data_IF_938504017428
#
_entry.id   IF_938504017428
#
_cell.length_a   1.000
_cell.length_b   1.000
_cell.length_c   1.000
_cell.angle_alpha   90.00
_cell.angle_beta   90.00
_cell.angle_gamma   90.00
#
_symmetry.space_group_name_H-M   'P 1'
#
loop_
_entity.id
_entity.type
_entity.pdbx_description
1 polymer ?
#
# COMPACT_ATOMS: atom_id res chain seq x y z
N UNK A 1 2.78 11.06 73.58
CA UNK A 1 3.88 10.83 73.30
C UNK A 1 4.67 10.33 72.16
N UNK A 2 5.13 11.40 71.69
CA UNK A 2 6.66 11.07 70.33
C UNK A 2 6.40 9.70 69.95
N UNK A 3 6.38 9.67 68.30
CA UNK A 3 7.22 10.26 67.18
C UNK A 3 7.49 9.76 65.90
N UNK A 4 7.42 9.67 64.73
CA UNK A 4 8.14 9.84 63.61
C UNK A 4 8.78 9.02 63.34
N UNK A 5 8.95 8.27 61.75
CA UNK A 5 10.03 9.04 61.47
C UNK A 5 10.20 8.16 59.60
N UNK A 6 10.16 9.52 58.85
CA UNK A 6 10.26 8.79 57.36
C UNK A 6 11.27 7.85 56.76
N UNK A 7 11.81 7.79 55.40
CA UNK A 7 12.36 7.41 55.02
C UNK A 7 11.48 7.17 53.29
N UNK A 8 11.62 8.35 52.82
CA UNK A 8 12.54 9.06 51.25
C UNK A 8 13.18 8.46 50.74
N UNK A 9 12.86 8.13 48.92
CA UNK A 9 13.61 9.02 47.99
C UNK A 9 13.88 7.89 47.33
N UNK A 10 14.11 7.84 45.75
CA UNK A 10 14.12 7.20 44.48
C UNK A 10 13.71 5.86 43.81
N UNK A 11 13.57 5.70 43.06
CA UNK A 11 13.29 6.98 41.76
C UNK A 11 12.72 5.79 39.92
N UNK A 12 11.83 6.69 39.43
CA UNK A 12 12.12 6.86 38.56
C UNK A 12 10.26 7.70 37.65
N UNK A 13 10.41 8.75 37.78
CA UNK A 13 9.98 9.86 37.03
C UNK A 13 10.68 11.00 37.01
N UNK A 14 11.68 11.08 36.31
CA UNK A 14 12.53 12.05 35.17
C UNK A 14 12.04 11.44 33.56
N UNK A 15 11.79 11.94 32.68
CA UNK A 15 12.05 13.17 32.26
C UNK A 15 11.12 13.50 31.09
N UNK A 16 10.43 14.91 31.20
CA UNK A 16 9.81 15.79 29.98
C UNK A 16 9.33 17.06 30.66
N UNK A 17 9.18 17.46 31.79
CA UNK A 17 8.89 19.08 31.98
C UNK A 17 9.78 20.02 32.59
N UNK A 18 10.40 20.08 32.01
CA UNK A 18 11.97 21.77 32.32
C UNK A 18 12.45 22.25 31.31
N UNK A 19 11.70 22.70 30.34
CA UNK A 19 11.97 23.35 29.21
C UNK A 19 11.67 24.77 29.15
N UNK A 20 9.86 25.25 29.55
CA UNK A 20 9.38 26.16 29.92
C UNK A 20 9.19 27.41 30.49
N UNK A 21 10.04 26.84 31.89
CA UNK A 21 10.08 27.46 33.05
C UNK A 21 11.43 28.49 33.13
N UNK A 22 12.61 28.68 32.50
CA UNK A 22 13.26 29.08 32.21
C UNK A 22 13.82 29.97 31.10
N UNK A 23 12.91 30.03 30.24
CA UNK A 23 13.11 30.68 29.15
C UNK A 23 11.99 32.16 29.28
N UNK A 24 10.92 31.76 30.17
CA UNK A 24 10.45 33.21 31.02
C UNK A 24 11.05 33.75 31.59
N UNK A 25 12.04 33.37 32.43
CA UNK A 25 12.52 34.24 33.21
C UNK A 25 13.92 34.92 33.04
N UNK A 26 14.55 34.38 32.13
CA UNK A 26 15.45 35.67 30.77
C UNK A 26 15.00 36.52 30.24
N UNK A 27 13.62 36.42 29.77
CA UNK A 27 12.66 37.47 29.31
C UNK A 27 12.20 38.58 29.84
N UNK A 28 12.15 37.91 31.34
CA UNK A 28 11.80 39.29 31.95
C UNK A 28 12.78 39.84 32.59
N UNK A 29 14.41 39.71 32.66
CA UNK A 29 14.81 40.29 33.30
C UNK A 29 16.23 41.63 32.23
N UNK A 30 15.45 41.22 30.88
CA UNK A 30 16.50 42.16 30.01
C UNK A 30 15.57 43.15 29.65
N UNK A 31 14.32 43.56 29.99
CA UNK A 31 13.12 44.50 29.54
C UNK A 31 13.44 45.90 30.26
N UNK A 32 14.10 45.83 31.50
CA UNK A 32 14.44 46.99 32.36
C UNK A 32 15.49 47.79 32.56
N UNK A 33 15.98 48.40 31.48
CA UNK A 33 17.12 49.42 30.98
C UNK A 33 16.76 49.79 30.61
N UNK A 34 17.00 50.90 30.02
CA UNK A 34 16.93 52.32 29.14
C UNK A 34 15.87 52.51 28.66
N UNK A 35 14.74 53.54 28.48
CA UNK A 35 15.37 54.89 28.65
C UNK A 35 13.77 55.89 28.33
N UNK A 36 13.69 56.42 28.56
CA UNK A 36 12.23 57.78 28.31
C UNK A 36 12.74 58.01 26.74
N UNK A 37 11.27 57.50 26.03
CA UNK A 37 10.90 58.32 24.82
C UNK A 37 9.38 58.71 25.24
N UNK A 38 9.06 60.08 25.45
CA UNK A 38 7.51 60.26 25.34
C UNK A 38 7.02 59.82 24.01
N UNK A 39 5.88 58.58 23.79
CA UNK A 39 5.03 58.41 22.96
C UNK A 39 3.83 58.00 23.56
N UNK A 40 2.28 58.40 23.27
CA UNK A 40 1.08 58.46 23.74
C UNK A 40 0.79 57.48 24.15
N UNK A 41 0.23 57.15 24.90
CA UNK A 41 -0.77 56.06 24.75
C UNK A 41 -1.39 55.83 23.99
N UNK A 42 -0.48 55.48 22.29
CA UNK A 42 -1.87 54.84 21.56
C UNK A 42 -3.35 54.29 21.60
N UNK A 43 -4.00 54.44 22.44
CA UNK A 43 -5.41 53.43 22.91
C UNK A 43 -5.32 52.88 21.65
N UNK A 44 -5.91 51.17 21.05
CA UNK A 44 -6.23 50.97 20.23
C UNK A 44 -7.31 51.11 20.01
N UNK A 45 -7.49 52.61 19.42
CA UNK A 45 -9.03 52.64 18.72
C UNK A 45 -10.44 52.22 19.38
N UNK A 46 -10.79 52.58 20.07
CA UNK A 46 -12.25 52.28 20.62
C UNK A 46 -13.02 51.46 19.58
N UNK A 47 -12.95 51.65 18.13
CA UNK A 47 -13.55 51.66 16.88
C UNK A 47 -12.76 50.21 15.73
N UNK A 48 -12.20 49.90 16.15
CA UNK A 48 -11.40 48.71 15.63
C UNK A 48 -11.41 47.41 16.03
N UNK A 49 -12.67 46.78 15.45
CA UNK A 49 -12.72 45.35 16.12
C UNK A 49 -11.63 44.90 15.54
N UNK A 50 -10.23 44.22 15.65
CA UNK A 50 -9.42 43.78 15.13
C UNK A 50 -9.64 41.91 15.22
N UNK A 51 -10.21 41.94 14.02
CA UNK A 51 -10.73 40.43 13.62
C UNK A 51 -9.55 39.54 13.37
N UNK A 52 -9.17 38.34 13.58
CA UNK A 52 -8.26 37.67 12.83
C UNK A 52 -9.06 36.35 12.78
N UNK A 53 -8.78 36.30 11.35
CA UNK A 53 -9.35 35.62 10.95
C UNK A 53 -8.73 34.04 10.04
N UNK A 54 -8.43 32.84 10.80
CA UNK A 54 -7.76 31.79 10.24
C UNK A 54 -8.41 31.16 9.29
N UNK A 55 -7.91 30.57 8.60
CA UNK A 55 -8.38 30.11 7.38
C UNK A 55 -7.66 28.69 6.78
N UNK A 56 -8.26 27.33 7.01
CA UNK A 56 -7.73 26.11 6.67
C UNK A 56 -8.40 25.53 5.75
N UNK A 57 -7.77 24.52 5.69
CA UNK A 57 -8.75 23.14 4.39
C UNK A 57 -8.22 21.85 5.14
N UNK A 58 -9.29 21.52 6.09
CA UNK A 58 -8.87 19.56 6.05
C UNK A 58 -8.93 18.82 5.33
N UNK A 59 -7.84 18.16 4.57
CA UNK A 59 -8.24 17.41 3.43
C UNK A 59 -8.71 16.05 4.25
N UNK A 60 -9.69 15.07 3.74
CA UNK A 60 -10.19 13.98 4.47
C UNK A 60 -9.27 13.39 4.74
N UNK A 61 -9.05 12.27 5.29
CA UNK A 61 -7.43 11.42 5.62
C UNK A 61 -7.70 9.87 4.47
N UNK A 62 -6.46 9.85 3.94
CA UNK A 62 -6.19 8.83 2.75
C UNK A 62 -5.78 7.53 3.25
N UNK A 63 -6.36 6.46 2.61
CA UNK A 63 -5.69 5.09 3.04
C UNK A 63 -4.28 5.03 3.10
N UNK A 64 -3.66 4.57 4.09
CA UNK A 64 -1.98 3.79 3.73
C UNK A 64 -2.19 2.43 3.23
N UNK A 65 -2.15 2.30 1.86
CA UNK A 65 -1.51 1.20 1.25
C UNK A 65 -0.18 0.79 1.45
N UNK A 66 -0.20 -0.80 2.04
CA UNK A 66 0.89 -1.49 2.06
C UNK A 66 1.04 -3.04 1.16
N UNK A 67 1.92 -3.52 0.39
CA UNK A 67 2.83 -4.59 0.63
C UNK A 67 3.47 -5.60 0.53
N UNK A 68 2.94 -6.54 1.46
CA UNK A 68 4.26 -6.73 2.42
C UNK A 68 5.35 -6.34 3.32
N UNK A 69 4.07 -5.28 3.74
CA UNK A 69 4.91 -4.46 4.91
C UNK A 69 5.50 -3.35 4.35
N UNK A 70 5.65 -2.97 3.13
CA UNK A 70 6.48 -2.39 2.24
C UNK A 70 5.30 -1.17 1.75
N UNK A 71 5.58 0.22 2.29
CA UNK A 71 4.61 1.40 1.25
C UNK A 71 5.36 1.70 0.08
N UNK A 72 4.54 1.95 -0.55
CA UNK A 72 5.13 2.32 -1.95
C UNK A 72 4.43 2.87 -2.61
N UNK A 73 4.84 4.14 -3.62
CA UNK A 73 4.02 5.41 -4.11
C UNK A 73 3.74 4.84 -5.84
N UNK A 74 4.31 3.21 -6.12
CA UNK A 74 4.79 3.76 -7.88
C UNK A 74 4.89 1.63 -7.81
N UNK A 75 6.03 1.28 -7.37
CA UNK A 75 6.13 -0.34 -7.90
C UNK A 75 6.63 -1.16 -6.88
N UNK A 76 6.17 -2.08 -7.30
CA UNK A 76 6.29 -3.71 -6.09
C UNK A 76 6.80 -4.28 -6.85
N UNK A 77 8.72 -5.04 -6.79
CA UNK A 77 8.84 -5.97 -7.65
C UNK A 77 9.28 -7.35 -7.04
N UNK A 78 9.16 -8.32 -7.82
CA UNK A 78 9.39 -9.37 -6.90
C UNK A 78 9.49 -10.74 -7.62
N UNK A 79 10.99 -11.74 -7.67
CA UNK A 79 11.46 -12.25 -8.36
C UNK A 79 10.84 -13.83 -8.05
N UNK A 80 10.41 -14.45 -9.29
CA UNK A 80 10.26 -15.69 -8.64
C UNK A 80 12.25 -16.95 -8.83
N UNK A 81 12.10 -17.81 -7.96
CA UNK A 81 13.20 -18.65 -8.09
C UNK A 81 12.59 -19.46 -9.60
N UNK A 82 13.90 -19.85 -10.26
CA UNK A 82 14.12 -19.93 -11.94
C UNK A 82 13.13 -21.47 -11.82
N UNK A 83 12.69 -21.70 -12.95
CA UNK A 83 12.16 -22.59 -12.90
C UNK A 83 12.08 -23.56 -14.20
N UNK A 84 12.08 -24.79 -14.41
CA UNK A 84 11.36 -25.33 -15.60
C UNK A 84 10.73 -25.29 -16.33
N UNK A 85 10.87 -25.00 -17.95
CA UNK A 85 9.50 -24.80 -18.29
C UNK A 85 8.65 -26.53 -18.76
N UNK A 86 9.24 -27.17 -18.43
CA UNK A 86 9.11 -28.89 -18.52
C UNK A 86 7.67 -29.07 -17.64
N UNK A 87 7.95 -28.06 -16.85
CA UNK A 87 6.94 -28.86 -15.34
C UNK A 87 5.88 -28.17 -15.78
N UNK A 88 5.40 -26.95 -16.34
CA UNK A 88 4.23 -26.37 -16.65
C UNK A 88 3.45 -26.84 -18.39
N UNK A 89 4.07 -28.24 -18.41
CA UNK A 89 4.10 -28.81 -19.59
C UNK A 89 2.79 -29.74 -19.44
N UNK A 90 2.19 -30.07 -18.44
CA UNK A 90 0.91 -30.98 -18.23
C UNK A 90 0.67 -29.92 -16.83
N UNK A 91 0.74 -28.71 -16.37
CA UNK A 91 0.82 -28.31 -15.45
C UNK A 91 0.32 -26.49 -15.38
N UNK A 92 -1.41 -26.44 -15.11
CA UNK A 92 -0.92 -24.79 -15.28
C UNK A 92 -0.17 -24.38 -14.30
N UNK A 93 0.47 -24.53 -13.60
CA UNK A 93 0.94 -23.64 -12.26
C UNK A 93 1.95 -24.69 -11.68
N UNK A 94 3.20 -23.69 -11.60
CA UNK A 94 3.90 -24.69 -10.56
C UNK A 94 3.31 -24.11 -9.01
N UNK A 95 3.30 -25.24 -8.17
CA UNK A 95 2.68 -24.81 -6.74
C UNK A 95 3.56 -24.89 -5.42
N UNK A 96 4.89 -25.10 -5.78
CA UNK A 96 5.99 -24.67 -4.84
C UNK A 96 6.05 -23.23 -4.95
N UNK A 97 6.94 -22.85 -4.05
CA UNK A 97 6.84 -21.35 -4.33
C UNK A 97 6.35 -20.39 -4.20
N UNK A 98 5.04 -19.97 -4.02
CA UNK A 98 4.43 -19.02 -4.58
C UNK A 98 5.12 -17.57 -3.63
N UNK A 99 5.10 -16.27 -4.64
CA UNK A 99 5.42 -15.11 -3.77
C UNK A 99 3.79 -14.69 -3.44
N UNK A 100 4.23 -14.32 -2.35
CA UNK A 100 2.70 -13.48 -1.08
C UNK A 100 3.23 -12.47 -1.47
N UNK A 101 1.47 -11.75 -1.62
CA UNK A 101 1.75 -10.28 -1.86
C UNK A 101 0.39 -9.95 -0.85
N UNK A 102 0.38 -9.93 0.22
CA UNK A 102 -0.25 -9.22 1.53
C UNK A 102 -0.34 -7.78 1.25
N UNK A 103 -1.54 -7.08 0.83
CA UNK A 103 -2.40 -5.58 1.25
C UNK A 103 -2.46 -5.58 2.21
N UNK A 104 -2.04 -5.01 3.08
CA UNK A 104 -2.72 -3.94 4.47
C UNK A 104 -3.17 -2.84 4.22
N UNK A 105 -4.01 -2.65 5.08
CA UNK A 105 -4.63 -1.21 4.99
C UNK A 105 -4.12 -0.38 6.40
N UNK A 106 -3.47 1.02 6.53
CA UNK A 106 -3.65 1.70 7.65
C UNK A 106 -4.03 3.04 7.55
N UNK A 107 -4.16 3.18 8.85
CA UNK A 107 -5.09 5.04 8.56
C UNK A 107 -6.06 5.39 7.85
N UNK A 108 -6.95 4.14 7.69
CA UNK A 108 -8.41 4.17 6.82
C UNK A 108 -9.28 4.56 7.40
N UNK A 109 -9.87 5.60 7.22
CA UNK A 109 -11.30 6.40 7.51
C UNK A 109 -12.34 6.77 6.46
N UNK A 110 -13.01 5.16 6.23
CA UNK A 110 -14.28 5.35 5.05
C UNK A 110 -15.36 5.58 5.11
N UNK A 111 -15.74 6.35 6.17
CA UNK A 111 -17.03 6.63 6.62
C UNK A 111 -18.48 5.41 6.28
N UNK A 112 -19.02 6.02 5.22
CA UNK A 112 -20.23 5.23 4.30
C UNK A 112 -19.61 4.71 3.19
N UNK A 113 -18.19 5.03 2.56
CA UNK A 113 -17.48 4.76 1.54
C UNK A 113 -17.44 3.07 1.09
N UNK A 114 -17.62 2.51 0.47
CA UNK A 114 -17.60 1.25 -0.38
C UNK A 114 -16.09 0.83 -0.55
N UNK A 115 -15.27 0.57 -0.42
CA UNK A 115 -13.73 -0.02 -0.81
C UNK A 115 -13.71 -1.47 -1.61
N UNK A 116 -12.96 -0.84 -2.58
CA UNK A 116 -13.08 -2.19 -3.37
C UNK A 116 -11.21 -2.11 -4.08
N UNK A 117 -10.42 -3.21 -4.60
CA UNK A 117 -9.44 -3.70 -4.94
C UNK A 117 -9.75 -3.76 -6.90
N UNK A 118 -9.22 -2.86 -7.71
CA UNK A 118 -9.51 -2.86 -8.86
C UNK A 118 -7.89 -4.18 -9.48
N UNK A 119 -8.01 -5.08 -10.30
CA UNK A 119 -6.70 -5.77 -10.59
C UNK A 119 -6.83 -5.76 -12.30
N UNK A 120 -6.08 -5.49 -13.29
CA UNK A 120 -5.68 -5.39 -14.59
C UNK A 120 -4.26 -5.39 -15.16
N UNK A 121 -4.47 -5.97 -15.95
CA UNK A 121 -3.27 -6.06 -17.05
C UNK A 121 -3.61 -5.13 -18.38
N UNK A 122 -2.03 -4.75 -18.59
CA UNK A 122 -2.22 -4.00 -19.96
C UNK A 122 -2.38 -4.88 -21.17
N UNK A 123 -1.40 -5.82 -21.17
CA UNK A 123 -1.79 -7.34 -22.03
C UNK A 123 -2.90 -7.96 -21.90
N UNK A 124 -4.25 -7.79 -22.73
CA UNK A 124 -5.28 -8.79 -22.69
C UNK A 124 -5.13 -10.08 -22.40
N UNK A 125 -6.03 -11.27 -22.03
CA UNK A 125 -5.91 -12.67 -22.10
C UNK A 125 -5.88 -13.41 -23.42
N UNK A 126 -4.49 -13.80 -24.06
CA UNK A 126 -4.93 -14.89 -25.13
C UNK A 126 -5.52 -15.16 -25.66
N UNK A 127 -5.04 -16.81 -24.28
CA UNK A 127 -5.45 -18.07 -24.68
C UNK A 127 -6.04 -18.24 -23.26
N UNK A 128 -5.72 -18.16 -22.28
CA UNK A 128 -6.07 -18.63 -21.01
C UNK A 128 -6.64 -17.14 -20.38
N UNK A 129 -7.36 -17.58 -19.87
CA UNK A 129 -7.70 -16.12 -18.85
C UNK A 129 -7.35 -15.64 -17.58
N UNK A 130 -6.72 -16.74 -17.06
CA UNK A 130 -6.32 -16.82 -15.41
C UNK A 130 -4.52 -16.37 -15.20
N UNK A 131 -4.14 -16.05 -16.75
CA UNK A 131 -2.36 -16.43 -17.51
C UNK A 131 -2.20 -15.27 -17.35
N UNK A 132 -1.35 -13.65 -16.52
CA UNK A 132 -1.24 -12.86 -16.58
C UNK A 132 0.08 -13.29 -17.69
N UNK A 133 0.39 -12.42 -19.22
CA UNK A 133 1.07 -12.49 -19.77
C UNK A 133 2.19 -11.69 -19.77
N UNK A 134 3.60 -11.72 -20.02
CA UNK A 134 4.58 -10.70 -20.23
C UNK A 134 4.31 -9.77 -21.71
N UNK A 135 4.32 -8.78 -21.70
CA UNK A 135 3.78 -7.81 -22.85
C UNK A 135 5.22 -8.24 -23.87
N UNK A 136 4.71 -8.59 -24.92
CA UNK A 136 5.51 -9.48 -26.11
C UNK A 136 6.03 -8.55 -26.55
N UNK A 137 5.29 -6.99 -26.51
CA UNK A 137 6.36 -5.97 -27.31
C UNK A 137 8.09 -5.45 -26.69
N UNK A 138 8.42 -6.14 -25.51
CA UNK A 138 9.19 -5.52 -24.86
C UNK A 138 9.62 -6.99 -25.14
N UNK A 139 10.38 -7.24 -26.31
CA UNK A 139 11.12 -8.41 -26.58
C UNK A 139 12.86 -8.83 -25.99
N UNK A 140 12.86 -7.33 -25.55
CA UNK A 140 14.55 -7.40 -24.52
C UNK A 140 14.38 -8.05 -23.67
N UNK A 141 13.15 -7.84 -22.10
CA UNK A 141 12.91 -8.14 -20.92
C UNK A 141 12.15 -9.69 -21.22
N UNK A 142 11.38 -10.15 -22.40
CA UNK A 142 10.72 -11.26 -22.50
C UNK A 142 10.98 -12.23 -24.03
N UNK A 143 11.59 -12.74 -23.28
CA UNK A 143 12.24 -14.04 -24.20
C UNK A 143 11.54 -15.39 -24.14
N UNK A 144 10.67 -15.03 -22.95
CA UNK A 144 9.79 -16.82 -22.63
C UNK A 144 9.06 -16.82 -24.22
N UNK A 145 7.90 -17.88 -23.98
CA UNK A 145 6.54 -18.21 -24.64
C UNK A 145 5.72 -18.88 -23.87
N UNK A 146 4.50 -18.69 -23.99
CA UNK A 146 3.40 -19.34 -23.11
C UNK A 146 3.98 -19.41 -21.09
N UNK A 147 4.47 -18.78 -20.80
CA UNK A 147 4.67 -18.68 -19.00
C UNK A 147 4.52 -17.62 -18.77
N UNK A 148 3.81 -17.22 -17.63
CA UNK A 148 3.58 -15.92 -17.12
C UNK A 148 2.84 -16.09 -15.83
N UNK A 149 1.83 -15.60 -15.11
CA UNK A 149 1.73 -15.54 -13.66
C UNK A 149 0.37 -15.84 -13.69
N UNK A 150 0.06 -16.35 -12.48
CA UNK A 150 -1.55 -16.86 -11.75
C UNK A 150 -1.56 -16.35 -10.75
N UNK A 151 -2.48 -15.53 -10.61
CA UNK A 151 -2.72 -14.81 -9.41
C UNK A 151 -3.98 -15.44 -8.80
N UNK A 152 -3.84 -16.25 -7.39
CA UNK A 152 -4.57 -16.57 -6.53
C UNK A 152 -4.71 -15.46 -5.37
N UNK A 153 -6.26 -15.32 -5.47
CA UNK A 153 -6.77 -15.00 -4.37
C UNK A 153 -7.36 -15.43 -3.43
N UNK A 154 -7.06 -15.37 -2.21
CA UNK A 154 -7.29 -16.58 -0.96
C UNK A 154 -8.64 -16.26 -0.75
N UNK A 155 -8.96 -15.16 -1.09
CA UNK A 155 -10.13 -14.62 -0.16
C UNK A 155 -11.61 -15.28 -0.82
N UNK A 156 -11.40 -15.56 -2.45
CA UNK A 156 -12.38 -16.15 -3.01
C UNK A 156 -11.88 -17.59 -3.49
N UNK A 157 -10.92 -18.26 -2.83
CA UNK A 157 -10.02 -19.12 -2.75
C UNK A 157 -10.32 -19.44 -4.60
N UNK A 158 -9.81 -18.46 -5.65
CA UNK A 158 -9.94 -18.75 -7.00
C UNK A 158 -8.91 -17.86 -7.44
N UNK A 159 -8.42 -17.87 -8.94
CA UNK A 159 -7.34 -17.46 -9.71
C UNK A 159 -8.40 -16.37 -10.03
N UNK A 160 -7.54 -15.06 -10.64
CA UNK A 160 -7.89 -13.72 -11.24
C UNK A 160 -8.09 -13.27 -12.19
N UNK A 161 -9.17 -13.78 -12.84
CA UNK A 161 -9.14 -13.45 -14.15
C UNK A 161 -8.17 -12.32 -14.82
N UNK A 162 -7.85 -12.20 -16.40
CA UNK A 162 -7.11 -11.85 -16.54
C UNK A 162 -7.65 -10.51 -17.37
N UNK A 163 -8.00 -9.22 -16.67
CA UNK A 163 -9.02 -7.69 -17.30
C UNK A 163 -8.19 -6.68 -17.97
N UNK A 164 -8.66 -6.25 -18.65
CA UNK A 164 -8.09 -4.72 -19.33
C UNK A 164 -8.49 -3.26 -18.51
N UNK A 165 -7.83 -2.60 -18.15
CA UNK A 165 -8.21 -1.45 -17.41
C UNK A 165 -9.09 -0.79 -17.42
N UNK A 166 -9.64 -1.23 -18.58
CA UNK A 166 -11.33 -0.44 -19.08
C UNK A 166 -12.57 -1.15 -18.45
N UNK A 167 -12.10 -2.54 -18.22
CA UNK A 167 -13.45 -3.42 -17.61
C UNK A 167 -12.22 -4.42 -16.26
N UNK A 168 -11.83 -3.85 -15.03
CA UNK A 168 -10.79 -4.50 -14.51
C UNK A 168 -11.33 -5.41 -13.39
N UNK A 169 -10.54 -6.72 -12.91
CA UNK A 169 -11.39 -7.41 -12.13
C UNK A 169 -11.56 -6.53 -10.60
N UNK A 170 -12.69 -6.83 -10.03
CA UNK A 170 -13.20 -6.07 -8.99
C UNK A 170 -13.16 -7.27 -7.53
N UNK A 171 -12.22 -6.94 -6.52
CA UNK A 171 -12.46 -7.24 -5.44
C UNK A 171 -13.14 -6.51 -4.41
N UNK A 172 -14.35 -6.66 -4.16
CA UNK A 172 -15.08 -6.20 -2.53
C UNK A 172 -14.55 -6.26 -1.55
N UNK A 173 -14.61 -5.07 -1.09
CA UNK A 173 -13.36 -5.36 0.61
C UNK A 173 -14.52 -4.78 1.65
N UNK A 174 -15.87 -4.77 1.12
CA UNK A 174 -17.08 -3.99 1.78
C UNK A 174 -16.94 -4.90 3.31
N UNK A 175 -16.87 -6.11 3.30
CA UNK A 175 -17.04 -7.15 4.35
C UNK A 175 -15.87 -7.08 5.43
N UNK A 176 -14.86 -6.29 5.23
CA UNK A 176 -13.99 -6.02 5.97
C UNK A 176 -13.84 -4.97 6.54
N UNK A 177 -14.82 -3.91 6.16
CA UNK A 177 -15.07 -2.63 6.86
C UNK A 177 -15.60 -2.80 8.17
N UNK A 178 -15.15 -2.61 9.39
CA UNK A 178 -15.65 -2.62 10.83
C UNK A 178 -16.07 -1.30 11.51
N UNK A 179 -17.23 -1.66 12.17
CA UNK A 179 -17.67 -0.95 13.17
C UNK A 179 -18.41 0.89 12.30
N UNK A 180 -18.96 1.23 13.14
CA UNK A 180 -20.55 2.36 12.97
C UNK A 180 -19.79 3.74 12.30
N UNK A 181 -18.26 3.78 11.71
CA UNK A 181 -17.43 4.62 11.14
C UNK A 181 -16.90 4.19 10.28
N UNK A 182 -17.05 3.38 9.81
CA UNK A 182 -16.33 2.89 8.23
C UNK A 182 -14.59 2.37 8.67
N UNK A 183 -14.14 2.00 9.65
CA UNK A 183 -12.68 1.61 9.32
C UNK A 183 -12.06 0.60 8.90
N UNK A 184 -11.02 0.94 7.70
CA UNK A 184 -10.60 -0.62 7.15
C UNK A 184 -9.18 -0.41 7.53
N UNK A 185 -8.86 -0.78 8.99
CA UNK A 185 -7.52 -0.89 9.72
C UNK A 185 -7.13 -2.36 9.89
N UNK A 186 -6.06 -2.60 9.32
CA UNK A 186 -5.50 -4.03 9.47
C UNK A 186 -6.11 -4.89 9.19
N UNK A 187 -6.73 -4.78 8.07
CA UNK A 187 -7.78 -5.67 6.81
C UNK A 187 -6.79 -6.56 5.80
N UNK A 188 -6.65 -7.46 5.73
CA UNK A 188 -5.49 -8.16 4.97
C UNK A 188 -6.20 -9.00 3.67
N UNK A 189 -5.58 -7.97 2.60
CA UNK A 189 -6.41 -8.97 1.37
C UNK A 189 -4.83 -9.56 0.78
N UNK A 190 -4.77 -10.68 0.59
CA UNK A 190 -3.42 -11.87 0.57
C UNK A 190 -3.90 -12.95 -1.21
N UNK A 191 -2.60 -12.40 -2.30
CA UNK A 191 -2.76 -13.02 -3.04
C UNK A 191 -1.53 -13.75 -3.28
N UNK A 192 -1.84 -15.31 -3.93
CA UNK A 192 -0.45 -15.96 -4.05
C UNK A 192 0.15 -15.98 -5.76
N UNK A 193 0.97 -15.51 -5.67
CA UNK A 193 1.66 -15.14 -7.13
C UNK A 193 2.39 -16.87 -7.80
N UNK A 194 1.76 -17.29 -8.68
CA UNK A 194 2.51 -18.26 -9.27
C UNK A 194 2.67 -18.35 -10.60
N UNK A 195 4.09 -19.09 -10.81
CA UNK A 195 4.77 -18.78 -12.15
C UNK A 195 3.74 -20.00 -13.06
N UNK A 196 2.65 -19.43 -13.96
CA UNK A 196 2.11 -20.07 -14.80
C UNK A 196 2.32 -20.34 -16.41
N UNK A 197 1.82 -21.25 -16.68
CA UNK A 197 2.25 -21.73 -18.50
C UNK A 197 0.54 -22.08 -18.99
N UNK A 198 0.77 -22.40 -20.59
CA UNK A 198 -0.29 -22.80 -20.93
C UNK A 198 -0.60 -24.02 -21.22
N UNK A 199 0.34 -24.72 -20.65
CA UNK A 199 -0.13 -26.55 -20.70
C UNK A 199 -0.63 -26.82 -19.91
N UNK A 200 -1.93 -27.92 -19.81
CA UNK A 200 -2.74 -28.43 -18.88
C UNK A 200 -2.15 -30.10 -19.29
N UNK A 201 -3.00 -31.30 -18.15
CA UNK A 201 -3.18 -32.38 -18.25
C UNK A 201 -3.45 -32.83 -18.96
N UNK A 202 -4.83 -32.50 -20.00
CA UNK A 202 -5.65 -32.66 -21.09
C UNK A 202 -4.89 -31.97 -22.62
N UNK A 203 -4.24 -30.66 -22.65
CA UNK A 203 -3.79 -30.18 -23.67
C UNK A 203 -2.28 -29.55 -23.09
N UNK A 204 -1.42 -30.58 -23.23
CA UNK A 204 0.07 -30.52 -23.42
C UNK A 204 0.63 -29.80 -24.01
N UNK A 205 1.44 -28.95 -23.84
CA UNK A 205 2.14 -28.13 -24.28
C UNK A 205 3.92 -28.24 -24.08
N UNK A 206 4.54 -28.12 -25.48
CA UNK A 206 6.04 -27.80 -25.88
C UNK A 206 6.21 -26.53 -26.54
N UNK A 207 7.55 -26.70 -26.22
CA UNK A 207 8.34 -25.61 -27.24
C UNK A 207 8.01 -25.87 -28.43
N UNK A 208 7.99 -24.87 -29.82
CA UNK A 208 8.13 -24.87 -31.11
C UNK A 208 9.14 -23.75 -31.31
N UNK A 209 9.55 -23.39 -32.15
CA UNK A 209 10.93 -22.65 -32.32
C UNK A 209 10.26 -22.34 -33.73
N UNK A 210 9.43 -22.92 -34.43
CA UNK A 210 9.01 -22.88 -35.82
C UNK A 210 8.06 -22.67 -36.62
N UNK A 211 7.08 -22.08 -35.04
CA UNK A 211 5.78 -22.23 -35.92
C UNK A 211 5.32 -20.82 -35.03
N UNK A 212 4.35 -20.27 -35.97
CA UNK A 212 3.58 -18.63 -35.10
C UNK A 212 2.86 -19.36 -33.98
N UNK A 213 2.69 -20.48 -33.78
CA UNK A 213 1.65 -21.03 -32.83
C UNK A 213 1.56 -20.00 -31.18
N UNK A 214 0.52 -19.79 -31.02
CA UNK A 214 0.66 -19.13 -29.30
C UNK A 214 0.61 -20.09 -28.21
N UNK A 215 -0.11 -21.20 -28.63
CA UNK A 215 0.04 -22.40 -27.74
C UNK A 215 1.45 -22.96 -27.52
N UNK A 216 2.01 -22.07 -27.35
CA UNK A 216 4.23 -23.20 -27.29
C UNK A 216 4.46 -22.75 -25.89
N UNK A 217 5.24 -23.49 -25.17
CA UNK A 217 5.53 -23.11 -23.70
C UNK A 217 7.42 -22.91 -24.08
N UNK A 218 8.16 -22.35 -24.48
CA UNK A 218 9.66 -21.91 -24.04
C UNK A 218 9.84 -21.03 -23.38
N UNK A 219 10.94 -22.07 -22.35
CA UNK A 219 12.20 -20.96 -20.99
C UNK A 219 12.35 -19.67 -22.44
N UNK A 220 12.84 -19.02 -21.46
CA UNK A 220 13.65 -17.77 -20.96
C UNK A 220 12.87 -16.54 -20.29
N UNK A 221 13.18 -15.47 -20.37
CA UNK A 221 13.09 -14.45 -18.96
C UNK A 221 11.05 -13.94 -19.44
N UNK A 222 10.58 -13.91 -18.41
CA UNK A 222 9.44 -13.17 -18.36
C UNK A 222 9.38 -12.26 -17.56
N UNK A 223 8.80 -10.88 -17.99
CA UNK A 223 8.42 -9.61 -16.84
C UNK A 223 6.77 -9.44 -17.32
N UNK A 224 6.42 -9.56 -15.72
CA UNK A 224 4.87 -9.74 -15.93
C UNK A 224 4.11 -8.02 -15.23
N UNK A 225 3.61 -7.41 -15.74
CA UNK A 225 2.96 -6.22 -15.00
C UNK A 225 1.39 -6.25 -14.54
N UNK A 226 1.25 -5.77 -13.68
CA UNK A 226 -0.12 -6.39 -13.08
C UNK A 226 -0.36 -5.62 -12.41
N UNK A 227 -1.70 -4.64 -12.67
CA UNK A 227 -2.06 -3.57 -12.31
C UNK A 227 -2.81 -3.22 -11.05
N UNK A 228 -2.78 -2.97 -9.66
CA UNK A 228 -3.97 -2.83 -8.31
C UNK A 228 -3.93 -1.39 -8.14
N UNK A 229 -4.75 -1.06 -8.15
CA UNK A 229 -5.95 0.00 -7.49
C UNK A 229 -6.56 -0.47 -6.38
N UNK A 230 -6.37 0.85 -5.28
CA UNK A 230 -7.41 0.65 -4.13
C UNK A 230 -8.13 1.80 -4.18
N UNK A 231 -9.74 1.49 -4.49
CA UNK A 231 -10.52 2.62 -4.93
C UNK A 231 -11.35 2.61 -3.60
N UNK A 232 -12.06 3.94 -2.80
CA UNK A 232 -13.28 3.86 -1.83
C UNK A 232 -13.97 5.26 -2.66
N UNK A 233 -15.28 5.08 -2.49
CA UNK A 233 -16.40 6.10 -2.77
C UNK A 233 -17.33 6.03 -2.00
#
# INVERSE_FOLDING_TARGET
>A
MKTKNSNLINSELMTYHSRAKYVLLFMMLIGWTIGCVTTFPVQADTDTERTINFRGMLLPPTCVLSVNGSSFAGFYNDDFAPVYASELRNSKYIARDPVELNFMFSDCDLGESKPAFYIWSDVPAITDRELFMPDDSDVVNNSTKGVGVRLFDEGTSKFVEVRKGTDPYRVDLSDSVKGNGGKLEGTMRRFRAYVGGLGDTNNPVTCKTESNDTNVLCGGVADVKIHFEFVYQ
#
